data_IF_500718273354
#
_entry.id   IF_500718273354
#
_cell.length_a   1.000
_cell.length_b   1.000
_cell.length_c   1.000
_cell.angle_alpha   90.00
_cell.angle_beta   90.00
_cell.angle_gamma   90.00
#
_symmetry.space_group_name_H-M   'P 1'
#
loop_
_entity.id
_entity.type
_entity.pdbx_description
1 polymer ?
#
# COMPACT_ATOMS: atom_id res chain seq x y z
N UNK A 1 22.21 -11.39 -13.52
CA UNK A 1 21.56 -11.75 -12.05
C UNK A 1 20.92 -10.72 -11.81
N UNK A 2 20.24 -10.70 -10.29
CA UNK A 2 19.17 -9.43 -9.61
C UNK A 2 20.57 -8.33 -9.35
N UNK A 3 21.74 -8.83 -9.17
CA UNK A 3 22.62 -7.68 -9.05
C UNK A 3 22.97 -7.19 -10.12
N UNK A 4 22.84 -7.45 -11.30
CA UNK A 4 23.22 -6.38 -12.39
C UNK A 4 22.54 -5.94 -13.07
N UNK A 5 20.68 -6.59 -12.77
CA UNK A 5 19.78 -5.39 -12.86
C UNK A 5 19.76 -4.26 -12.02
N UNK A 6 19.62 -4.82 -11.02
CA UNK A 6 19.34 -3.52 -9.71
C UNK A 6 20.78 -2.37 -9.86
N UNK A 7 21.97 -2.81 -10.20
CA UNK A 7 22.94 -2.29 -10.67
C UNK A 7 22.75 -1.11 -11.77
N UNK A 8 22.02 -1.36 -12.56
CA UNK A 8 21.94 -1.02 -14.17
C UNK A 8 20.40 -0.37 -13.89
N UNK A 9 19.16 0.00 -12.97
CA UNK A 9 18.28 0.65 -12.09
C UNK A 9 18.84 1.93 -11.47
N UNK A 10 19.64 1.35 -10.40
CA UNK A 10 20.57 2.14 -9.29
C UNK A 10 21.00 3.42 -10.29
N UNK A 11 22.09 3.05 -11.37
CA UNK A 11 22.75 3.74 -12.38
C UNK A 11 21.59 5.19 -12.47
N UNK A 12 20.54 4.76 -13.30
CA UNK A 12 19.30 5.43 -13.92
C UNK A 12 18.90 6.08 -12.58
N UNK A 13 18.63 5.71 -11.30
CA UNK A 13 17.97 6.38 -10.28
C UNK A 13 19.04 7.77 -10.19
N UNK A 14 20.40 7.59 -10.22
CA UNK A 14 21.10 8.68 -9.94
C UNK A 14 21.47 9.59 -10.92
N UNK A 15 21.38 8.84 -12.36
CA UNK A 15 21.45 9.65 -13.51
C UNK A 15 19.83 10.54 -13.57
N UNK A 16 18.83 10.16 -13.13
CA UNK A 16 17.59 10.77 -13.07
C UNK A 16 17.08 11.70 -12.42
N UNK A 17 17.83 11.36 -10.71
CA UNK A 17 17.81 11.62 -9.71
C UNK A 17 16.29 11.41 -8.97
N UNK A 18 15.88 10.65 -9.38
CA UNK A 18 14.80 9.76 -8.41
C UNK A 18 15.03 8.76 -7.98
N UNK A 19 14.38 8.28 -6.69
CA UNK A 19 14.37 7.19 -5.87
C UNK A 19 13.06 6.40 -5.93
N UNK A 20 13.57 4.80 -5.77
CA UNK A 20 12.11 3.93 -5.80
C UNK A 20 11.49 4.13 -4.56
N UNK A 21 10.17 4.27 -4.28
CA UNK A 21 9.54 4.86 -3.34
C UNK A 21 9.12 3.47 -2.85
N UNK A 22 8.37 2.70 -3.85
CA UNK A 22 7.54 1.28 -3.39
C UNK A 22 8.09 0.22 -4.43
N UNK A 23 8.61 -0.64 -4.25
CA UNK A 23 8.76 -1.75 -5.25
C UNK A 23 7.47 -2.83 -4.83
N UNK A 24 6.18 -2.52 -5.72
CA UNK A 24 5.03 -3.74 -5.68
C UNK A 24 5.53 -5.19 -5.86
N UNK A 25 4.77 -6.09 -5.27
CA UNK A 25 4.85 -7.24 -5.17
C UNK A 25 3.66 -7.90 -5.10
N UNK A 26 2.52 -7.66 -5.89
CA UNK A 26 1.37 -7.87 -5.62
C UNK A 26 0.83 -9.71 -5.88
N UNK A 27 1.16 -10.07 -4.73
CA UNK A 27 0.71 -11.70 -4.76
C UNK A 27 -0.09 -12.54 -3.89
N UNK A 28 -0.47 -13.44 -4.03
CA UNK A 28 -2.24 -13.07 -3.10
C UNK A 28 -1.03 -14.61 -1.73
N UNK A 29 -0.78 -13.73 -0.98
CA UNK A 29 -0.05 -14.58 0.61
C UNK A 29 -1.26 -15.24 1.21
N UNK A 30 -2.42 -15.53 0.88
CA UNK A 30 -3.74 -16.33 1.03
C UNK A 30 -4.18 -17.37 0.24
N UNK A 31 -3.61 -17.73 -0.59
CA UNK A 31 -3.80 -18.59 -1.74
C UNK A 31 -3.96 -20.03 -0.76
N UNK A 32 -4.85 -20.86 -1.09
CA UNK A 32 -5.01 -22.46 -0.52
C UNK A 32 -3.93 -23.24 -1.21
N UNK A 33 -3.67 -22.89 -1.95
CA UNK A 33 -2.66 -23.73 -3.45
C UNK A 33 -0.70 -23.49 -2.55
N UNK A 34 -0.73 -24.71 -1.88
CA UNK A 34 0.47 -24.52 -1.18
C UNK A 34 2.03 -24.40 -2.19
N UNK A 35 1.44 -24.77 -3.43
CA UNK A 35 2.72 -24.86 -4.32
C UNK A 35 2.36 -23.47 -4.64
N UNK A 36 1.55 -22.62 -5.11
CA UNK A 36 1.47 -21.53 -5.48
C UNK A 36 1.98 -20.58 -4.44
N UNK A 37 1.65 -20.89 -3.24
CA UNK A 37 1.97 -19.94 -1.71
C UNK A 37 3.39 -20.36 -1.70
N UNK A 38 3.96 -21.18 -1.99
CA UNK A 38 5.68 -21.43 -1.98
C UNK A 38 6.08 -20.43 -2.84
N UNK A 39 5.59 -20.65 -4.25
CA UNK A 39 5.91 -19.58 -5.43
C UNK A 39 5.98 -18.18 -4.79
N UNK A 40 5.31 -17.97 -4.05
CA UNK A 40 4.72 -16.54 -3.67
C UNK A 40 5.93 -15.94 -2.96
N UNK A 41 5.78 -16.94 -1.66
CA UNK A 41 7.07 -16.31 -0.66
C UNK A 41 8.38 -16.33 -1.60
N UNK A 42 8.80 -16.65 -2.58
CA UNK A 42 10.14 -16.90 -2.91
C UNK A 42 9.65 -15.72 -4.07
N UNK A 43 8.58 -15.56 -4.55
CA UNK A 43 8.40 -13.63 -5.06
C UNK A 43 8.81 -12.73 -4.69
N UNK A 44 8.46 -12.70 -3.07
CA UNK A 44 8.91 -12.00 -2.16
C UNK A 44 10.45 -11.51 -1.78
N UNK A 45 10.87 -12.52 -1.31
CA UNK A 45 12.29 -13.07 -0.87
C UNK A 45 12.95 -12.39 -2.03
N UNK A 46 13.18 -12.86 -3.28
CA UNK A 46 13.23 -12.00 -4.56
C UNK A 46 12.98 -10.83 -4.58
N UNK A 47 12.09 -10.07 -4.57
CA UNK A 47 11.54 -8.60 -4.11
C UNK A 47 12.60 -8.04 -3.19
N UNK A 48 12.30 -8.51 -2.27
CA UNK A 48 13.13 -7.98 -0.66
C UNK A 48 14.68 -8.11 -1.07
N UNK A 49 14.96 -9.27 -1.77
CA UNK A 49 16.83 -8.86 -1.84
C UNK A 49 16.73 -7.53 -3.36
N UNK A 50 16.21 -7.49 -4.03
CA UNK A 50 15.70 -6.91 -5.17
C UNK A 50 16.06 -5.21 -4.56
N UNK A 51 14.65 -4.63 -3.70
CA UNK A 51 14.81 -3.67 -2.64
C UNK A 51 15.81 -3.52 -2.33
N UNK A 52 16.70 -4.11 -1.20
CA UNK A 52 17.88 -3.86 -0.64
C UNK A 52 18.55 -3.28 -1.49
N UNK A 53 19.39 -3.93 -2.75
CA UNK A 53 20.01 -3.69 -4.07
C UNK A 53 19.81 -1.94 -4.43
N UNK A 54 18.23 -1.52 -4.43
CA UNK A 54 18.03 -0.70 -4.99
C UNK A 54 18.20 0.54 -4.03
N UNK A 55 17.89 0.60 -2.54
CA UNK A 55 17.40 1.29 -1.44
C UNK A 55 16.10 1.14 -1.70
N UNK A 56 15.17 0.94 -1.77
CA UNK A 56 13.86 0.70 -2.25
C UNK A 56 13.03 1.21 -1.30
N UNK A 57 12.39 2.61 -0.85
CA UNK A 57 11.89 2.89 0.50
C UNK A 57 10.93 1.52 1.45
N UNK A 58 10.02 0.71 0.60
CA UNK A 58 9.62 -0.21 0.75
C UNK A 58 9.32 -1.74 -0.10
N UNK A 59 8.96 -2.56 0.18
CA UNK A 59 8.07 -3.62 -1.24
C UNK A 59 6.86 -3.59 -0.35
N UNK A 60 5.70 -3.41 -1.45
CA UNK A 60 4.51 -3.06 -1.32
C UNK A 60 3.98 -4.34 -1.50
N UNK A 61 2.57 -4.38 -0.56
CA UNK A 61 1.59 -5.94 -0.87
C UNK A 61 0.21 -5.59 -0.68
N UNK A 62 -0.53 -5.83 -1.54
CA UNK A 62 -2.11 -5.95 -0.90
C UNK A 62 -2.28 -6.99 -0.43
N UNK A 63 -3.36 -7.36 0.25
CA UNK A 63 -3.59 -8.69 1.37
C UNK A 63 -3.82 -9.50 0.77
N UNK A 64 -4.48 -9.65 -0.31
CA UNK A 64 -5.34 -10.73 -0.87
C UNK A 64 -6.27 -12.09 -0.76
N UNK A 65 -6.67 -12.77 -1.01
CA UNK A 65 -8.03 -13.35 -0.72
C UNK A 65 -7.27 -14.74 -0.40
N UNK A 66 -8.27 -15.81 0.36
CA UNK A 66 -8.24 -17.03 0.48
C UNK A 66 -8.98 -17.88 -0.55
N UNK A 67 -8.38 -17.74 -2.09
CA UNK A 67 -9.06 -18.73 -2.84
C UNK A 67 -7.85 -18.19 -4.03
N UNK A 68 -7.85 -19.49 -4.90
CA UNK A 68 -7.05 -18.91 -6.23
C UNK A 68 -7.44 -18.44 -7.01
N UNK A 69 -8.38 -17.71 -7.05
CA UNK A 69 -8.96 -16.47 -8.38
C UNK A 69 -9.02 -15.23 -7.67
N UNK A 70 -8.10 -14.80 -6.79
CA UNK A 70 -8.07 -13.99 -5.61
C UNK A 70 -9.17 -12.57 -6.02
N UNK A 71 -10.71 -13.35 -5.39
CA UNK A 71 -11.93 -12.74 -5.89
C UNK A 71 -12.26 -12.63 -4.13
N UNK A 72 -12.92 -11.58 -4.06
CA UNK A 72 -13.23 -11.07 -2.89
C UNK A 72 -14.43 -12.07 -2.20
N UNK A 73 -14.58 -12.72 -1.12
CA UNK A 73 -15.78 -13.68 -0.86
C UNK A 73 -15.71 -13.92 0.45
N UNK A 74 -17.33 -13.88 1.10
CA UNK A 74 -17.50 -13.65 2.82
C UNK A 74 -16.39 -13.81 3.86
N UNK A 75 -15.64 -15.28 3.45
CA UNK A 75 -14.59 -15.36 3.67
C UNK A 75 -13.24 -15.09 4.32
N UNK A 76 -13.31 -13.84 3.36
CA UNK A 76 -12.11 -12.90 3.57
C UNK A 76 -12.36 -12.26 4.30
N UNK A 77 -13.65 -11.88 5.10
CA UNK A 77 -13.34 -11.09 6.04
C UNK A 77 -13.54 -11.56 7.65
N UNK A 78 -13.27 -13.26 7.54
CA UNK A 78 -13.45 -14.08 8.55
C UNK A 78 -12.13 -13.60 9.68
N UNK A 79 -11.97 -13.76 10.93
CA UNK A 79 -11.19 -14.22 11.57
C UNK A 79 -9.77 -15.10 11.00
N UNK A 80 -10.67 -16.38 10.85
CA UNK A 80 -9.66 -17.18 10.12
C UNK A 80 -8.76 -16.95 8.95
N UNK A 81 -9.64 -16.29 8.20
CA UNK A 81 -8.38 -15.52 6.83
C UNK A 81 -7.77 -14.59 7.72
N UNK A 82 -7.52 -13.85 8.48
CA UNK A 82 -6.90 -13.23 8.70
C UNK A 82 -5.49 -13.83 9.16
N UNK A 83 -6.13 -14.88 10.11
CA UNK A 83 -4.34 -15.44 10.35
C UNK A 83 -4.01 -16.30 9.75
N UNK A 84 -4.65 -17.11 8.16
CA UNK A 84 -4.37 -17.55 7.59
C UNK A 84 -3.03 -16.68 7.05
N UNK A 85 -3.22 -15.71 6.28
CA UNK A 85 -2.77 -14.11 5.95
C UNK A 85 -1.21 -13.48 7.23
N UNK A 86 -1.79 -13.49 8.14
CA UNK A 86 -0.88 -13.55 9.01
C UNK A 86 0.44 -14.69 9.14
N UNK A 87 -0.11 -15.93 9.30
CA UNK A 87 0.69 -16.84 8.76
C UNK A 87 1.68 -16.89 7.62
N UNK A 88 0.87 -16.64 6.86
CA UNK A 88 2.20 -16.70 5.45
C UNK A 88 2.73 -15.57 5.54
N UNK A 89 2.43 -14.13 5.70
CA UNK A 89 2.84 -13.32 6.05
C UNK A 89 4.41 -13.47 6.75
N UNK A 90 4.69 -13.97 7.68
CA UNK A 90 5.90 -14.12 8.75
C UNK A 90 6.71 -14.32 7.97
N UNK A 91 6.90 -15.59 7.38
CA UNK A 91 8.16 -15.74 6.81
C UNK A 91 8.70 -14.51 5.85
N UNK A 92 7.98 -13.95 5.41
CA UNK A 92 8.81 -12.58 4.03
C UNK A 92 8.84 -11.43 5.12
N UNK A 93 8.30 -11.19 6.25
CA UNK A 93 8.43 -9.99 7.24
C UNK A 93 10.37 -10.67 8.13
N UNK A 94 10.15 -11.51 8.37
CA UNK A 94 11.47 -12.24 8.54
C UNK A 94 12.36 -12.13 8.06
N UNK A 95 12.11 -12.69 6.69
CA UNK A 95 13.13 -12.25 5.15
C UNK A 95 13.61 -10.56 5.43
N UNK A 96 12.79 -9.92 5.27
CA UNK A 96 12.84 -8.43 5.30
C UNK A 96 13.53 -7.96 6.42
N UNK A 97 13.37 -8.20 7.78
CA UNK A 97 14.33 -8.31 8.46
C UNK A 97 16.02 -8.62 8.84
N UNK A 98 16.15 -9.51 8.15
CA UNK A 98 17.56 -9.99 7.71
C UNK A 98 18.34 -8.93 6.86
N UNK A 99 17.37 -8.05 5.82
CA UNK A 99 18.22 -7.20 4.96
C UNK A 99 17.52 -5.76 5.32
N UNK A 100 17.06 -5.67 6.58
CA UNK A 100 16.68 -4.25 6.70
C UNK A 100 15.94 -3.38 5.32
N UNK A 101 14.96 -4.62 5.06
CA UNK A 101 13.87 -3.86 4.23
C UNK A 101 12.73 -3.91 4.70
N UNK A 102 12.04 -3.04 4.44
CA UNK A 102 10.45 -2.65 4.95
C UNK A 102 9.65 -3.33 4.12
N UNK A 103 8.57 -4.38 4.50
CA UNK A 103 7.40 -5.12 4.01
C UNK A 103 6.34 -3.73 4.20
N UNK A 104 5.41 -3.12 3.14
CA UNK A 104 4.32 -2.65 3.80
C UNK A 104 2.94 -2.86 2.98
N UNK A 105 1.91 -3.42 4.21
CA UNK A 105 0.51 -3.81 3.58
C UNK A 105 -0.35 -2.73 3.24
N UNK A 106 -0.85 -2.67 2.34
CA UNK A 106 -1.95 -1.95 1.96
C UNK A 106 -3.00 -2.80 2.45
N UNK A 107 -3.78 -1.67 3.37
CA UNK A 107 -5.53 -2.42 3.24
C UNK A 107 -6.45 -2.08 2.19
N UNK A 108 -7.46 -2.42 1.72
CA UNK A 108 -8.07 -2.43 0.42
C UNK A 108 -9.11 -3.00 1.24
N UNK A 109 -10.44 -2.04 1.00
CA UNK A 109 -12.04 -3.09 1.60
C UNK A 109 -12.39 -4.01 1.04
N UNK A 110 -12.00 -4.60 -0.62
CA UNK A 110 -12.33 -6.01 -0.66
C UNK A 110 -11.12 -7.41 -0.44
N UNK A 111 -10.17 -6.98 0.14
CA UNK A 111 -9.32 -7.75 0.62
C UNK A 111 -9.95 -8.21 2.18
N UNK A 112 -8.53 -9.53 2.62
CA UNK A 112 -8.43 -9.87 3.83
C UNK A 112 -8.63 -8.66 4.70
N UNK A 113 -7.17 -7.89 4.82
CA UNK A 113 -7.35 -6.78 5.49
C UNK A 113 -7.56 -5.65 4.78
N UNK A 114 -9.32 -5.12 5.36
CA UNK A 114 -10.31 -4.24 4.90
C UNK A 114 -10.24 -3.12 5.59
N UNK A 115 -9.85 -2.69 6.96
CA UNK A 115 -9.76 -1.71 7.74
C UNK A 115 -8.13 -1.76 8.86
N UNK A 116 -8.65 -0.33 9.04
CA UNK A 116 -7.40 -0.10 9.89
C UNK A 116 -7.26 -0.70 11.53
N UNK A 117 -8.63 -1.54 12.07
CA UNK A 117 -8.49 -2.46 13.19
C UNK A 117 -7.50 -3.80 12.50
N UNK A 118 -8.10 -4.06 11.76
CA UNK A 118 -7.38 -5.56 10.90
C UNK A 118 -5.66 -5.17 10.72
N UNK A 119 -5.49 -4.53 10.31
CA UNK A 119 -4.39 -4.21 9.69
C UNK A 119 -3.38 -4.13 11.15
N UNK A 120 -3.76 -3.18 12.20
CA UNK A 120 -3.42 -3.30 13.10
C UNK A 120 -3.39 -4.70 13.92
N UNK A 121 -4.22 -5.62 14.17
CA UNK A 121 -4.20 -6.90 14.28
C UNK A 121 -2.67 -7.41 13.78
N UNK A 122 -2.71 -7.54 12.57
CA UNK A 122 -1.61 -7.84 11.56
C UNK A 122 -0.22 -7.60 11.92
N UNK A 123 -0.14 -6.05 11.78
CA UNK A 123 0.90 -5.42 12.72
C UNK A 123 1.37 -6.21 14.40
N UNK A 124 -0.01 -6.18 15.23
CA UNK A 124 0.84 -6.34 16.51
C UNK A 124 0.76 -7.95 16.75
N UNK A 125 0.10 -8.97 15.85
CA UNK A 125 0.91 -10.08 15.65
C UNK A 125 2.23 -10.39 14.71
N UNK A 126 2.26 -10.01 14.01
CA UNK A 126 4.17 -10.16 13.86
C UNK A 126 4.79 -9.43 14.65
N UNK A 127 4.74 -8.36 14.59
CA UNK A 127 5.41 -7.17 16.04
C UNK A 127 6.97 -6.84 15.27
N UNK A 128 6.74 -6.72 14.30
CA UNK A 128 8.13 -6.32 13.52
C UNK A 128 8.19 -4.83 12.62
N UNK A 129 9.31 -4.05 13.16
CA UNK A 129 9.73 -2.60 12.86
C UNK A 129 9.65 -3.11 11.19
N UNK A 130 9.48 -3.62 10.34
CA UNK A 130 9.69 -4.15 9.41
C UNK A 130 8.91 -4.35 8.32
N UNK A 131 7.73 -4.52 9.55
CA UNK A 131 6.28 -4.26 8.88
C UNK A 131 5.42 -2.94 8.61
N UNK A 132 5.10 -2.74 8.22
CA UNK A 132 4.54 -0.80 8.02
C UNK A 132 3.16 -0.99 7.35
N UNK A 133 3.06 0.03 6.91
CA UNK A 133 1.37 0.10 5.95
C UNK A 133 2.11 1.38 4.68
N UNK A 134 1.21 0.80 3.75
CA UNK A 134 0.71 1.85 2.62
C UNK A 134 -0.41 2.12 3.10
N UNK A 135 -0.51 3.41 2.96
CA UNK A 135 -2.06 3.96 3.09
C UNK A 135 -2.77 4.98 1.91
N UNK A 136 -3.31 3.81 1.36
CA UNK A 136 -4.27 4.85 0.21
C UNK A 136 -5.94 4.93 0.74
N UNK A 137 -6.15 5.99 0.57
CA UNK A 137 -7.03 6.23 1.45
C UNK A 137 -8.92 5.71 0.80
N UNK A 138 -8.59 5.92 -0.44
CA UNK A 138 -9.64 5.66 -1.45
C UNK A 138 -9.89 4.12 -2.20
N UNK A 139 -8.51 2.90 -1.21
CA UNK A 139 -8.93 1.84 -1.74
C UNK A 139 -9.77 1.10 -0.02
N UNK A 140 -9.87 2.02 1.30
CA UNK A 140 -10.92 1.38 1.75
C UNK A 140 -12.22 2.11 1.94
N UNK A 141 -12.26 2.17 0.38
CA UNK A 141 -14.09 3.20 0.21
C UNK A 141 -14.56 2.17 -0.65
N UNK A 142 -15.90 1.96 -0.65
CA UNK A 142 -16.82 1.66 -1.45
C UNK A 142 -17.79 1.91 -2.28
N UNK A 143 -19.53 1.26 -2.71
CA UNK A 143 -19.82 2.12 -2.49
C UNK A 143 -21.02 2.07 -1.49
N UNK A 144 -20.59 1.40 -0.66
CA UNK A 144 -21.43 1.67 0.74
C UNK A 144 -21.23 2.20 1.83
N UNK A 145 -19.77 2.87 1.80
CA UNK A 145 -19.34 3.67 2.51
C UNK A 145 -18.20 4.96 2.34
N UNK A 146 -18.43 5.39 1.38
CA UNK A 146 -17.99 6.41 0.64
C UNK A 146 -18.33 7.91 1.13
N UNK A 147 -19.54 7.69 1.82
CA UNK A 147 -19.86 9.21 2.10
C UNK A 147 -19.47 9.44 3.66
N UNK A 148 -18.79 8.23 4.73
CA UNK A 148 -18.17 8.54 5.64
C UNK A 148 -16.43 8.36 5.76
N UNK A 149 -16.14 8.44 4.21
CA UNK A 149 -14.65 8.67 4.07
C UNK A 149 -14.16 9.25 5.20
N UNK A 150 -14.54 10.76 5.65
CA UNK A 150 -13.62 11.84 6.52
C UNK A 150 -13.28 10.80 8.49
N UNK A 151 -14.47 9.90 8.23
CA UNK A 151 -14.19 9.61 9.59
C UNK A 151 -13.19 7.64 9.34
N UNK A 152 -13.30 7.53 8.13
CA UNK A 152 -12.79 6.14 7.77
C UNK A 152 -10.91 6.50 8.03
N UNK A 153 -10.52 7.77 7.61
CA UNK A 153 -9.74 8.19 7.40
C UNK A 153 -9.22 8.68 8.69
N UNK A 154 -10.07 9.09 9.58
CA UNK A 154 -9.31 10.05 10.80
C UNK A 154 -9.19 8.30 11.74
N UNK A 155 -10.00 7.61 11.51
CA UNK A 155 -9.62 6.18 12.41
C UNK A 155 -8.20 5.79 12.31
N UNK A 156 -8.20 5.54 10.45
CA UNK A 156 -7.54 4.77 9.86
C UNK A 156 -5.52 5.46 10.56
N UNK A 157 -5.48 6.85 10.64
CA UNK A 157 -4.90 7.91 10.89
C UNK A 157 -4.43 7.68 12.54
N UNK A 158 -5.47 7.49 13.52
CA UNK A 158 -5.94 7.04 14.79
C UNK A 158 -4.73 6.25 15.13
N UNK A 159 -5.37 5.06 14.44
CA UNK A 159 -5.11 3.66 14.93
C UNK A 159 -3.51 2.85 14.13
N UNK A 160 -2.99 4.13 13.48
CA UNK A 160 -1.85 3.54 11.94
C UNK A 160 -0.75 4.69 11.81
N UNK A 161 -1.27 5.66 12.09
CA UNK A 161 -0.54 7.10 11.54
C UNK A 161 1.08 6.61 11.75
N UNK A 162 1.51 5.97 13.34
CA UNK A 162 2.42 6.04 13.08
C UNK A 162 4.20 5.09 12.47
N UNK A 163 2.72 4.25 12.23
CA UNK A 163 3.35 3.16 10.94
C UNK A 163 2.96 2.90 9.66
N UNK A 164 2.28 3.88 9.03
CA UNK A 164 2.39 4.46 7.87
C UNK A 164 3.82 4.76 6.90
N UNK A 165 4.43 4.19 5.92
CA UNK A 165 5.76 4.52 5.36
C UNK A 165 5.08 5.12 4.19
N UNK A 166 4.51 4.93 3.64
CA UNK A 166 3.95 5.40 2.28
C UNK A 166 2.57 6.09 2.19
N UNK A 167 2.18 6.64 1.28
CA UNK A 167 0.91 6.66 1.00
C UNK A 167 0.65 7.00 -0.67
N UNK A 168 -0.18 6.04 -1.03
CA UNK A 168 -1.42 6.42 -2.20
C UNK A 168 -2.07 7.57 -2.31
N UNK A 169 -1.87 8.43 -3.45
CA UNK A 169 -2.84 9.25 -3.25
C UNK A 169 -3.68 9.31 -4.92
N UNK A 170 -4.92 9.05 -4.48
CA UNK A 170 -5.51 9.14 -5.88
C UNK A 170 -7.15 9.61 -5.57
N UNK A 171 -7.70 9.89 -6.06
CA UNK A 171 -9.35 10.53 -5.72
C UNK A 171 -9.90 9.70 -6.37
N UNK A 172 -11.52 9.71 -6.08
CA UNK A 172 -12.53 9.23 -6.20
C UNK A 172 -14.19 9.65 -7.10
N UNK A 173 -15.19 9.51 -7.94
CA UNK A 173 -16.34 9.74 -8.27
C UNK A 173 -17.44 8.83 -8.02
N UNK A 174 -18.76 9.16 -7.50
CA UNK A 174 -19.99 8.50 -7.72
C UNK A 174 -20.03 8.15 -9.31
N UNK A 175 -20.27 7.23 -10.10
CA UNK A 175 -20.83 7.23 -11.49
C UNK A 175 -21.89 6.26 -11.32
N UNK A 176 -23.28 6.50 -11.74
CA UNK A 176 -24.01 5.28 -11.90
C UNK A 176 -24.23 4.93 -10.77
N UNK A 177 -24.09 5.23 -9.41
CA UNK A 177 -23.94 4.48 -8.45
C UNK A 177 -22.75 3.53 -7.83
N UNK A 178 -21.48 3.58 -9.04
CA UNK A 178 -21.02 3.17 -8.65
C UNK A 178 -18.81 3.90 -7.99
N UNK A 179 -18.77 3.68 -7.26
CA UNK A 179 -17.24 4.30 -7.16
C UNK A 179 -16.00 3.92 -8.02
N UNK A 180 -15.64 4.86 -8.59
CA UNK A 180 -14.36 5.01 -9.75
C UNK A 180 -13.51 5.63 -9.23
N UNK A 181 -12.29 5.12 -9.22
CA UNK A 181 -11.14 5.82 -8.37
C UNK A 181 -10.80 6.80 -9.60
N UNK A 182 -9.83 7.51 -9.92
CA UNK A 182 -9.36 8.30 -10.87
C UNK A 182 -8.51 9.50 -10.16
N UNK A 183 -7.78 10.21 -10.73
CA UNK A 183 -6.41 11.19 -10.76
C UNK A 183 -6.57 12.02 -9.38
N UNK A 184 -5.38 12.31 -8.82
CA UNK A 184 -5.88 13.64 -7.88
C UNK A 184 -6.66 14.76 -8.40
N UNK A 185 -7.47 15.54 -7.52
CA UNK A 185 -8.12 16.62 -8.56
C UNK A 185 -9.05 16.48 -9.39
N UNK A 186 -9.53 15.15 -9.78
CA UNK A 186 -10.20 15.42 -10.83
C UNK A 186 -11.54 14.83 -10.31
N UNK A 187 -11.50 14.22 -9.03
CA UNK A 187 -12.78 13.91 -8.28
C UNK A 187 -13.26 14.71 -7.20
N UNK A 188 -13.94 13.74 -5.96
CA UNK A 188 -14.46 15.10 -5.32
C UNK A 188 -13.78 14.16 -3.30
N UNK A 189 -12.63 13.88 -3.56
CA UNK A 189 -11.80 14.12 -1.94
C UNK A 189 -11.60 15.20 -1.67
N UNK A 190 -11.77 15.12 -0.26
CA UNK A 190 -11.08 16.59 0.27
C UNK A 190 -9.81 15.84 0.90
N UNK A 191 -8.50 16.72 0.31
CA UNK A 191 -7.14 16.31 0.57
C UNK A 191 -7.12 17.26 1.74
N UNK A 192 -7.58 18.15 2.55
CA UNK A 192 -7.07 18.97 3.42
C UNK A 192 -6.78 18.19 4.70
N UNK A 193 -7.69 16.95 5.27
CA UNK A 193 -7.75 16.21 6.34
C UNK A 193 -5.79 15.18 6.02
N UNK A 194 -5.73 14.78 5.03
CA UNK A 194 -4.53 14.05 4.28
C UNK A 194 -3.25 14.60 4.23
N UNK A 195 -3.51 15.98 3.76
CA UNK A 195 -2.29 17.06 3.53
C UNK A 195 -2.32 17.37 4.84
N UNK A 196 -2.79 17.97 6.03
CA UNK A 196 -2.32 18.64 7.56
C UNK A 196 -1.50 17.29 7.86
N UNK A 197 -2.57 15.88 8.00
CA UNK A 197 -1.70 14.76 8.66
C UNK A 197 -0.09 14.43 8.27
N UNK A 198 0.23 15.09 7.15
CA UNK A 198 1.42 14.41 6.32
C UNK A 198 2.25 15.91 6.50
N UNK A 199 1.90 17.18 7.10
CA UNK A 199 2.73 18.09 7.21
C UNK A 199 3.16 18.13 8.85
N UNK A 200 2.20 18.00 9.50
CA UNK A 200 2.41 18.08 10.86
C UNK A 200 2.58 16.61 11.37
N UNK A 201 3.00 15.31 10.39
CA UNK A 201 3.40 14.26 11.36
C UNK A 201 4.49 13.29 10.39
N UNK A 202 4.20 13.64 9.35
CA UNK A 202 5.25 12.58 8.20
C UNK A 202 5.59 13.76 6.78
N UNK A 203 6.73 14.72 7.17
CA UNK A 203 6.61 15.70 6.52
C UNK A 203 7.66 15.40 5.03
N UNK A 204 8.59 14.05 5.37
CA UNK A 204 9.70 13.34 4.20
C UNK A 204 8.74 12.07 3.66
N UNK A 205 7.36 12.07 3.84
CA UNK A 205 7.00 10.89 3.60
C UNK A 205 6.87 10.92 2.12
N UNK A 206 6.76 9.45 1.09
CA UNK A 206 7.02 9.06 -0.34
C UNK A 206 5.24 9.47 -0.38
N UNK A 207 4.60 10.13 -1.42
CA UNK A 207 3.65 9.59 -1.61
C UNK A 207 3.15 10.08 -3.55
N UNK A 208 2.99 8.75 -3.61
CA UNK A 208 2.25 8.51 -4.65
C UNK A 208 1.24 8.43 -5.61
N UNK A 209 1.21 9.48 -6.76
CA UNK A 209 0.15 9.71 -7.53
C UNK A 209 -0.59 8.59 -8.24
N UNK A 210 -1.33 7.70 -7.81
CA UNK A 210 -2.30 6.57 -8.88
C UNK A 210 -3.47 7.42 -9.54
N UNK A 211 -3.89 6.22 -10.50
CA UNK A 211 -5.20 6.65 -11.79
C UNK A 211 -3.88 7.83 -12.50
N UNK A 212 -2.83 8.32 -12.72
CA UNK A 212 -1.79 9.14 -13.85
C UNK A 212 -1.79 8.47 -14.59
N UNK A 213 -1.66 8.98 -15.82
CA UNK A 213 -1.04 8.62 -16.79
C UNK A 213 0.22 9.61 -17.32
N UNK A 214 1.11 9.88 -18.79
CA UNK A 214 1.89 11.13 -18.99
C UNK A 214 1.17 12.07 -19.31
N UNK A 215 -0.06 12.02 -19.85
CA UNK A 215 -1.16 13.41 -20.02
C UNK A 215 -1.84 14.12 -19.04
N UNK A 216 -1.99 13.38 -17.66
CA UNK A 216 -2.87 14.06 -16.51
C UNK A 216 -1.91 13.80 -14.57
N UNK A 217 -0.84 12.83 -14.91
CA UNK A 217 0.32 13.09 -13.95
C UNK A 217 1.11 14.42 -13.44
N UNK A 218 1.57 15.39 -14.38
CA UNK A 218 1.61 16.36 -14.24
C UNK A 218 0.84 17.78 -13.72
N UNK A 219 -0.88 17.63 -13.70
CA UNK A 219 -1.94 18.29 -13.42
C UNK A 219 -2.45 17.95 -12.13
N UNK A 220 -1.92 16.07 -11.85
CA UNK A 220 -2.22 15.57 -10.46
C UNK A 220 -1.21 16.02 -9.18
N UNK A 221 -0.10 16.32 -9.92
CA UNK A 221 1.03 16.73 -9.26
C UNK A 221 0.86 18.78 -8.86
N UNK A 222 0.70 19.18 -9.63
CA UNK A 222 0.26 20.42 -9.23
C UNK A 222 -0.91 20.63 -8.32
N UNK A 223 -1.83 20.08 -8.89
CA UNK A 223 -2.99 20.03 -7.40
C UNK A 223 -2.82 19.76 -6.31
N UNK A 224 -2.07 18.58 -5.96
CA UNK A 224 -1.39 17.88 -4.88
C UNK A 224 -0.37 19.55 -3.93
N UNK A 225 0.38 19.74 -4.78
CA UNK A 225 1.69 21.26 -4.25
C UNK A 225 0.75 22.28 -4.30
N UNK A 226 -0.09 22.84 -4.68
CA UNK A 226 -0.81 24.00 -4.79
C UNK A 226 -1.56 23.79 -3.36
N UNK A 227 -2.55 22.74 -2.78
CA UNK A 227 -3.30 22.10 -1.82
C UNK A 227 -2.39 22.47 -0.91
N UNK A 228 -1.40 21.60 -0.53
CA UNK A 228 0.06 21.60 0.44
C UNK A 228 0.46 22.65 0.80
N UNK A 229 0.68 23.68 -0.20
CA UNK A 229 1.35 24.81 0.18
C UNK A 229 0.16 26.17 0.54
N UNK A 230 -1.10 25.87 0.31
CA UNK A 230 -2.03 26.42 0.88
C UNK A 230 -2.56 26.15 2.56
N UNK A 231 -1.94 25.37 3.15
CA UNK A 231 -2.39 24.68 4.47
C UNK A 231 -1.15 25.37 4.93
#
# INVERSE_FOLDING_TARGET
SPSSAASDVYKRQAENKVDVAVLGCYQNLATPDEAALKDTIDTYKRHIVFASLLGAGVVGTETGACNTEYRTEPFSFTEEALEIFIKNLRPVVEYAEKLGVIVAIEPVCRHIVNNAKRARKVLDAIDSPNLQIIFDPVNLLDESNYQEYPAIFKEFVEILGPDIATIHAKDFKIENGKLLSCACGTGQMDYEFLLRYIKGHKPHIHVLLEDTNPSNAQQARQFMEEKYASL
#
